data_IF_533540810808
#
_entry.id   IF_533540810808
#
_cell.length_a   1.000
_cell.length_b   1.000
_cell.length_c   1.000
_cell.angle_alpha   90.00
_cell.angle_beta   90.00
_cell.angle_gamma   90.00
#
_symmetry.space_group_name_H-M   'P 1'
#
loop_
_entity.id
_entity.type
_entity.pdbx_description
1 polymer ?
#
# COMPACT_ATOMS: atom_id res chain seq x y z
N UNK A 1 15.61 -39.56 0.02
CA UNK A 1 15.48 -40.14 0.69
C UNK A 1 13.75 -40.20 1.72
N UNK A 2 13.75 -41.38 2.27
CA UNK A 2 11.89 -41.66 3.15
C UNK A 2 11.80 -40.74 4.08
N UNK A 3 10.68 -39.94 4.38
CA UNK A 3 9.60 -40.79 5.70
C UNK A 3 7.94 -39.86 5.26
N UNK A 4 6.96 -40.90 5.21
CA UNK A 4 5.84 -40.56 5.63
C UNK A 4 5.77 -40.49 6.95
N UNK A 5 4.82 -39.64 7.59
CA UNK A 5 3.76 -39.90 8.74
C UNK A 5 3.54 -39.14 9.80
N UNK A 6 2.73 -38.36 9.93
CA UNK A 6 2.30 -37.61 10.63
C UNK A 6 0.48 -37.21 10.94
N UNK A 7 -0.59 -37.37 11.00
CA UNK A 7 -1.99 -37.56 11.09
C UNK A 7 -2.50 -36.67 11.85
N UNK A 8 -3.41 -35.74 10.89
CA UNK A 8 -4.04 -34.42 11.89
C UNK A 8 -4.86 -33.70 11.37
N UNK A 9 -6.00 -34.55 12.42
CA UNK A 9 -7.44 -34.04 12.44
C UNK A 9 -8.33 -33.56 11.27
N UNK A 10 -8.81 -34.22 10.43
CA UNK A 10 -10.16 -33.69 9.84
C UNK A 10 -11.41 -32.62 10.47
N UNK A 11 -11.06 -31.58 10.64
CA UNK A 11 -12.41 -30.51 11.12
C UNK A 11 -13.46 -30.74 10.05
N UNK A 12 -14.61 -30.89 10.85
CA UNK A 12 -15.89 -31.36 10.10
C UNK A 12 -16.49 -30.03 9.21
N UNK A 13 -17.06 -30.04 7.77
CA UNK A 13 -17.23 -29.12 7.03
C UNK A 13 -18.69 -28.52 7.64
N UNK A 14 -18.42 -27.40 7.77
CA UNK A 14 -19.77 -26.98 8.03
C UNK A 14 -20.68 -26.67 6.76
N UNK A 15 -21.94 -27.30 6.67
CA UNK A 15 -23.11 -27.70 5.40
C UNK A 15 -22.93 -25.69 5.20
N UNK A 16 -22.99 -26.25 3.70
CA UNK A 16 -23.64 -24.57 2.79
C UNK A 16 -24.85 -24.70 3.39
N UNK A 17 -25.27 -23.91 3.96
CA UNK A 17 -26.88 -23.50 3.28
C UNK A 17 -27.29 -23.24 2.09
N UNK A 18 -28.11 -24.38 1.51
CA UNK A 18 -28.32 -23.89 0.46
C UNK A 18 -29.46 -22.65 0.74
N UNK A 19 -29.03 -21.80 -0.42
CA UNK A 19 -29.93 -20.84 -0.61
C UNK A 19 -30.81 -21.37 -1.67
N UNK A 20 -32.06 -22.01 -1.61
CA UNK A 20 -33.20 -21.90 -3.02
C UNK A 20 -33.51 -21.08 -2.91
N UNK A 21 -33.17 -20.29 -3.84
CA UNK A 21 -34.18 -18.82 -4.43
C UNK A 21 -35.46 -19.40 -4.38
N UNK A 22 -36.42 -19.24 -3.51
CA UNK A 22 -37.88 -19.52 -3.53
C UNK A 22 -38.54 -18.02 -3.84
N UNK A 23 -38.55 -17.44 -4.65
CA UNK A 23 -40.08 -16.83 -4.21
C UNK A 23 -40.68 -16.41 -6.15
N UNK A 24 -41.46 -17.31 -5.98
CA UNK A 24 -42.56 -17.23 -7.59
C UNK A 24 -43.85 -16.86 -6.69
N UNK A 25 -43.98 -15.91 -6.33
CA UNK A 25 -45.07 -15.34 -5.76
C UNK A 25 -45.46 -13.98 -7.09
N UNK A 26 -46.53 -14.09 -7.71
CA UNK A 26 -46.93 -12.87 -8.41
C UNK A 26 -47.14 -11.54 -7.75
N UNK A 27 -46.59 -10.92 -8.05
CA UNK A 27 -46.30 -9.54 -8.28
C UNK A 27 -47.18 -8.51 -8.80
N UNK A 28 -48.09 -7.81 -8.38
CA UNK A 28 -49.31 -7.41 -8.87
C UNK A 28 -48.14 -5.92 -9.15
N UNK A 29 -48.80 -4.89 -9.72
CA UNK A 29 -47.84 -3.84 -10.88
C UNK A 29 -47.61 -3.03 -9.31
N UNK A 30 -46.37 -3.21 -8.98
CA UNK A 30 -46.33 -1.93 -8.20
C UNK A 30 -46.35 -0.51 -8.76
N UNK A 31 -47.44 0.12 -7.33
CA UNK A 31 -47.47 2.01 -7.74
C UNK A 31 -46.34 2.54 -8.09
N UNK A 32 -45.88 2.98 -9.03
CA UNK A 32 -45.10 4.23 -9.12
C UNK A 32 -44.63 4.25 -8.09
N UNK A 33 -43.52 4.33 -7.07
CA UNK A 33 -43.19 5.15 -6.11
C UNK A 33 -42.52 6.18 -6.43
N UNK A 34 -43.15 7.20 -6.91
CA UNK A 34 -42.84 8.68 -6.68
C UNK A 34 -41.54 9.31 -5.62
N UNK A 35 -40.29 8.61 -6.19
CA UNK A 35 -38.96 8.70 -5.31
C UNK A 35 -39.02 10.56 -5.05
N UNK A 36 -39.48 10.51 -3.63
CA UNK A 36 -39.41 12.11 -3.37
C UNK A 36 -38.06 12.79 -3.62
N UNK A 37 -37.99 13.95 -4.35
CA UNK A 37 -37.11 14.75 -4.86
C UNK A 37 -35.82 15.12 -3.95
N UNK A 38 -34.90 14.57 -3.97
CA UNK A 38 -33.53 14.75 -3.03
C UNK A 38 -33.90 16.33 -2.82
N UNK A 39 -33.74 17.38 -1.27
CA UNK A 39 -33.07 18.51 -1.44
C UNK A 39 -32.08 18.86 -2.16
N UNK A 40 -31.66 20.03 -2.55
CA UNK A 40 -30.60 20.25 -3.39
C UNK A 40 -29.66 20.25 -2.18
N UNK A 41 -28.52 19.61 -2.53
CA UNK A 41 -27.12 19.19 -1.98
C UNK A 41 -26.88 20.62 -1.29
N UNK A 42 -26.37 20.75 -0.15
CA UNK A 42 -25.85 22.00 0.33
C UNK A 42 -23.73 21.88 -0.18
N UNK A 43 -24.00 22.70 -0.83
CA UNK A 43 -22.71 22.75 -1.23
C UNK A 43 -21.76 23.62 -0.55
N UNK A 44 -21.44 23.55 0.32
CA UNK A 44 -20.87 23.56 1.79
C UNK A 44 -20.59 22.47 2.43
N UNK A 45 -21.45 21.48 2.00
CA UNK A 45 -20.74 19.66 2.71
C UNK A 45 -19.92 19.33 1.30
N UNK A 46 -19.51 20.15 0.22
CA UNK A 46 -18.80 19.15 -1.13
C UNK A 46 -17.37 19.07 -0.37
N UNK A 47 -16.67 17.87 -0.07
CA UNK A 47 -15.46 17.61 -0.57
C UNK A 47 -14.31 18.23 -1.54
N UNK A 48 -13.70 18.47 -1.36
CA UNK A 48 -12.94 19.41 -2.29
C UNK A 48 -12.96 17.94 -3.34
N UNK A 49 -13.31 18.04 -4.91
CA UNK A 49 -12.57 16.25 -5.84
C UNK A 49 -11.05 16.32 -5.29
N UNK A 50 -10.75 14.62 -5.22
CA UNK A 50 -9.68 15.01 -5.52
C UNK A 50 -8.74 15.79 -6.46
N UNK A 51 -8.03 16.28 -6.58
CA UNK A 51 -7.06 17.16 -7.59
C UNK A 51 -6.99 16.47 -8.78
N UNK A 52 -6.58 14.68 -8.81
CA UNK A 52 -6.18 13.75 -9.52
C UNK A 52 -7.24 12.31 -10.20
N UNK A 53 -7.15 12.56 -10.77
CA UNK A 53 -8.06 11.27 -10.96
C UNK A 53 -7.40 9.99 -10.61
N UNK A 54 -8.77 9.40 -9.63
CA UNK A 54 -8.07 8.17 -9.51
C UNK A 54 -8.33 6.79 -10.29
N UNK A 55 -7.39 6.08 -10.42
CA UNK A 55 -7.58 4.99 -11.41
C UNK A 55 -8.58 4.17 -11.11
N UNK A 56 -9.27 3.57 -12.38
CA UNK A 56 -10.22 2.96 -12.09
C UNK A 56 -9.79 1.48 -12.33
N UNK A 57 -10.92 0.10 -11.75
CA UNK A 57 -10.22 -0.93 -12.36
C UNK A 57 -9.67 -1.34 -13.62
N UNK A 58 -10.59 -0.96 -14.50
CA UNK A 58 -10.00 -0.84 -16.03
C UNK A 58 -8.57 0.01 -16.55
N UNK A 59 -8.18 1.40 -15.96
CA UNK A 59 -6.80 1.59 -15.85
C UNK A 59 -5.81 0.63 -15.37
N UNK A 60 -6.09 -0.11 -14.20
CA UNK A 60 -5.04 -0.77 -13.51
C UNK A 60 -5.03 -2.06 -14.06
N UNK A 61 -5.71 -2.84 -14.57
CA UNK A 61 -6.20 -4.22 -15.31
C UNK A 61 -5.07 -3.99 -16.90
N UNK A 62 -5.22 -2.73 -17.75
CA UNK A 62 -4.94 -2.46 -18.44
C UNK A 62 -3.50 -2.50 -18.63
N UNK A 63 -2.78 -1.95 -17.30
CA UNK A 63 -1.60 -1.66 -17.67
C UNK A 63 -0.79 -2.81 -18.03
N UNK A 64 0.09 -2.55 -19.31
CA UNK A 64 1.26 -3.58 -19.85
C UNK A 64 2.58 -2.84 -18.82
N UNK A 65 2.52 -3.84 -17.67
CA UNK A 65 3.93 -3.85 -16.98
C UNK A 65 5.22 -3.96 -18.20
N UNK A 66 4.74 -4.25 -19.48
CA UNK A 66 6.22 -4.88 -19.80
C UNK A 66 6.56 -3.53 -20.82
N UNK A 67 5.41 -2.88 -21.85
CA UNK A 67 5.22 -2.34 -22.92
C UNK A 67 5.35 -0.63 -22.03
N UNK A 68 5.33 -0.17 -20.38
CA UNK A 68 5.14 0.69 -20.02
C UNK A 68 6.38 1.07 -19.36
N UNK A 69 7.32 0.46 -19.54
CA UNK A 69 8.54 -0.07 -18.53
C UNK A 69 8.33 -0.12 -17.11
N UNK A 70 7.77 -0.77 -16.59
CA UNK A 70 7.73 -1.34 -14.90
C UNK A 70 8.63 -2.08 -14.57
N UNK A 71 8.82 -1.32 -13.45
CA UNK A 71 10.54 -1.83 -13.05
C UNK A 71 9.84 -3.04 -11.76
N UNK A 72 10.34 -3.93 -11.60
CA UNK A 72 10.21 -4.57 -10.08
C UNK A 72 10.94 -4.09 -9.54
N UNK A 73 10.38 -3.63 -8.01
CA UNK A 73 11.16 -3.44 -7.00
C UNK A 73 11.57 -4.55 -5.97
N UNK A 74 10.73 -5.38 -5.92
CA UNK A 74 10.28 -6.86 -5.02
C UNK A 74 9.53 -7.83 -4.83
N UNK A 75 9.56 -8.69 -4.87
CA UNK A 75 8.45 -9.98 -5.23
C UNK A 75 8.84 -10.72 -3.70
N UNK A 76 7.58 -10.65 -2.87
CA UNK A 76 7.73 -11.46 -1.92
C UNK A 76 6.23 -13.24 -2.42
N UNK A 77 6.20 -13.75 -1.74
CA UNK A 77 5.60 -14.48 -1.66
C UNK A 77 4.45 -14.64 -2.36
N UNK A 78 3.32 -13.58 -2.63
CA UNK A 78 2.47 -13.36 -3.10
C UNK A 78 2.01 -12.21 -3.86
N UNK A 79 3.10 -11.44 -3.60
CA UNK A 79 2.65 -10.09 -4.24
C UNK A 79 4.02 -9.87 -5.46
N UNK A 80 4.04 -9.44 -6.32
CA UNK A 80 5.28 -8.23 -6.76
C UNK A 80 4.81 -6.20 -6.51
N UNK A 81 5.69 -5.87 -6.26
CA UNK A 81 5.74 -4.23 -6.29
C UNK A 81 6.57 -3.88 -7.42
N UNK A 82 5.58 -2.86 -8.50
CA UNK A 82 6.04 -2.47 -9.50
C UNK A 82 6.43 -1.27 -9.71
N UNK A 83 7.48 -0.38 -9.93
CA UNK A 83 7.79 0.91 -9.97
C UNK A 83 6.92 1.36 -11.36
N UNK A 84 5.61 2.04 -11.52
CA UNK A 84 5.01 2.47 -12.32
C UNK A 84 5.15 3.99 -13.36
N UNK A 85 5.87 4.72 -11.97
CA UNK A 85 6.04 6.21 -12.16
C UNK A 85 5.10 6.68 -12.17
N UNK A 86 4.54 8.19 -13.27
CA UNK A 86 2.89 8.89 -13.08
C UNK A 86 2.04 8.46 -14.15
N UNK A 87 2.32 7.26 -14.80
CA UNK A 87 1.93 7.15 -16.05
C UNK A 87 0.24 6.99 -15.83
N UNK A 88 0.22 5.99 -14.77
CA UNK A 88 -1.39 5.78 -14.28
C UNK A 88 -2.18 6.16 -13.54
N UNK A 89 -1.16 7.43 -13.16
CA UNK A 89 -1.96 8.74 -12.46
C UNK A 89 -2.78 9.74 -14.09
N UNK A 90 -2.42 9.37 -15.16
CA UNK A 90 -3.11 10.37 -16.47
C UNK A 90 -2.08 11.63 -16.69
N UNK A 91 -0.89 11.98 -15.79
CA UNK A 91 -0.11 12.46 -16.13
C UNK A 91 0.97 12.08 -17.64
N UNK A 92 0.89 12.36 -18.28
CA UNK A 92 1.27 11.70 -19.64
C UNK A 92 1.75 12.86 -20.37
N UNK A 93 1.30 13.81 -20.03
CA UNK A 93 2.12 15.82 -21.07
C UNK A 93 2.88 15.84 -20.08
N UNK A 94 3.22 15.65 -19.02
CA UNK A 94 4.29 16.28 -18.67
C UNK A 94 5.80 16.36 -18.69
N UNK A 95 5.65 14.67 -19.79
CA UNK A 95 6.85 14.57 -20.29
C UNK A 95 7.46 15.95 -22.12
N UNK A 96 7.37 16.71 -21.92
CA UNK A 96 8.05 17.71 -22.28
C UNK A 96 9.23 18.32 -22.28
N UNK A 97 9.75 18.03 -21.04
CA UNK A 97 11.10 18.68 -20.77
C UNK A 97 12.28 17.64 -21.67
N UNK A 98 12.77 18.06 -22.55
CA UNK A 98 14.07 17.56 -23.10
C UNK A 98 15.14 16.73 -22.27
N UNK A 99 16.06 16.05 -22.28
CA UNK A 99 15.94 15.11 -21.94
C UNK A 99 17.57 15.74 -21.12
N UNK A 100 18.52 16.77 -21.53
CA UNK A 100 19.22 17.71 -21.10
C UNK A 100 19.23 18.61 -19.98
N UNK A 101 17.95 19.09 -19.19
CA UNK A 101 17.99 19.50 -18.32
C UNK A 101 17.75 18.51 -16.97
N UNK A 102 17.98 17.26 -16.66
CA UNK A 102 17.91 16.35 -15.93
C UNK A 102 19.00 16.58 -15.49
N UNK A 103 19.19 17.65 -14.34
CA UNK A 103 20.25 17.74 -13.32
C UNK A 103 19.72 17.85 -11.93
N UNK A 104 19.97 17.33 -11.37
CA UNK A 104 19.55 16.24 -9.78
C UNK A 104 18.01 16.95 -9.40
N UNK A 105 17.19 17.19 -9.88
CA UNK A 105 15.73 17.62 -9.49
C UNK A 105 14.95 16.82 -10.11
N UNK A 106 15.41 15.90 -9.39
CA UNK A 106 13.77 14.13 -10.48
C UNK A 106 12.73 14.62 -9.22
N UNK A 107 11.86 15.30 -9.46
CA UNK A 107 10.80 15.70 -9.45
C UNK A 107 9.96 14.42 -9.96
N UNK A 108 9.14 13.06 -9.49
CA UNK A 108 8.28 12.18 -9.27
C UNK A 108 7.50 11.54 -8.05
N UNK A 109 6.15 12.12 -8.15
CA UNK A 109 5.90 11.30 -7.14
C UNK A 109 5.45 10.12 -8.06
N UNK A 110 6.64 9.30 -7.55
CA UNK A 110 6.62 7.76 -7.99
C UNK A 110 5.58 7.08 -7.25
N UNK A 111 4.11 6.13 -8.38
CA UNK A 111 3.84 5.56 -7.94
C UNK A 111 4.17 3.95 -7.82
N UNK A 112 3.63 2.99 -7.15
CA UNK A 112 3.76 1.68 -6.74
C UNK A 112 2.68 0.94 -6.98
N UNK A 113 2.61 0.02 -8.14
CA UNK A 113 1.59 -1.04 -8.18
C UNK A 113 2.08 -2.40 -7.42
N UNK A 114 0.88 -2.66 -6.46
CA UNK A 114 0.85 -4.25 -6.22
C UNK A 114 0.03 -5.20 -6.50
N UNK A 115 0.54 -6.20 -7.12
CA UNK A 115 -0.21 -6.82 -8.09
C UNK A 115 0.43 -8.60 -7.28
N UNK A 116 -0.64 -9.38 -8.04
CA UNK A 116 -0.37 -10.71 -7.17
C UNK A 116 0.90 -11.33 -8.32
N UNK A 117 1.86 -12.39 -7.68
CA UNK A 117 2.40 -12.92 -8.93
C UNK A 117 1.62 -14.01 -9.54
N UNK A 118 2.16 -13.57 -11.13
CA UNK A 118 1.15 -14.60 -11.93
C UNK A 118 0.91 -16.73 -11.68
N UNK A 119 2.42 -16.67 -11.45
CA UNK A 119 3.09 -17.91 -11.41
C UNK A 119 1.87 -18.33 -9.94
N UNK A 120 1.10 -17.84 -9.12
CA UNK A 120 0.33 -18.35 -8.44
C UNK A 120 -1.28 -18.87 -8.57
N UNK A 121 -2.01 -19.63 -8.02
CA UNK A 121 -3.56 -19.87 -7.96
C UNK A 121 -3.73 -18.93 -7.51
N UNK A 122 -5.02 -18.68 -8.22
CA UNK A 122 -5.99 -17.51 -8.33
C UNK A 122 -7.29 -18.19 -6.92
N UNK A 123 -7.02 -18.46 -5.47
CA UNK A 123 -7.84 -18.88 -5.03
C UNK A 123 -8.54 -17.64 -4.65
N UNK A 124 -9.88 -18.44 -3.56
CA UNK A 124 -10.95 -16.93 -2.96
C UNK A 124 -10.13 -16.52 -1.70
N UNK A 125 -9.16 -17.80 -0.95
CA UNK A 125 -9.29 -16.61 0.13
C UNK A 125 -7.88 -15.89 -0.10
N UNK A 126 -6.56 -15.54 -0.88
CA UNK A 126 -5.82 -15.19 -1.31
C UNK A 126 -6.62 -13.64 -1.70
N UNK A 127 -7.61 -13.99 -2.66
CA UNK A 127 -8.39 -12.58 -3.28
C UNK A 127 -8.91 -11.79 -2.02
N UNK A 128 -9.68 -12.89 -1.20
CA UNK A 128 -10.19 -12.15 0.00
C UNK A 128 -9.03 -10.89 0.45
N UNK A 129 -7.73 -12.20 1.25
CA UNK A 129 -6.73 -11.56 2.00
C UNK A 129 -6.57 -9.83 1.27
N UNK A 130 -6.07 -9.67 -0.31
CA UNK A 130 -6.25 -9.47 -0.90
C UNK A 130 -7.23 -7.88 -1.08
N UNK A 131 -8.40 -7.57 -1.09
CA UNK A 131 -9.45 -6.99 -1.10
C UNK A 131 -9.12 -6.28 0.85
N UNK A 132 -9.14 -6.91 1.66
CA UNK A 132 -9.29 -6.56 2.80
C UNK A 132 -7.95 -5.80 2.89
N UNK A 133 -6.66 -5.97 2.47
CA UNK A 133 -5.47 -5.23 2.93
C UNK A 133 -5.99 -3.47 1.72
N UNK A 134 -6.47 -3.90 0.77
CA UNK A 134 -6.58 -2.94 -0.16
C UNK A 134 -7.61 -1.97 0.56
N UNK A 135 -8.91 -2.55 1.06
CA UNK A 135 -9.68 -1.54 1.84
C UNK A 135 -9.06 -1.04 2.88
N UNK A 136 -8.43 -1.46 3.67
CA UNK A 136 -7.54 -0.61 5.18
C UNK A 136 -6.24 0.05 4.34
N UNK A 137 -5.85 -0.09 3.48
CA UNK A 137 -4.78 0.60 2.60
C UNK A 137 -5.37 2.17 2.15
N UNK A 138 -6.72 1.99 1.66
CA UNK A 138 -7.57 3.16 1.40
C UNK A 138 -7.89 3.79 2.16
N UNK A 139 -8.83 3.19 3.30
CA UNK A 139 -9.00 3.67 5.24
C UNK A 139 -8.21 4.54 5.28
N UNK A 140 -6.60 4.07 5.15
CA UNK A 140 -5.27 4.74 5.78
C UNK A 140 -4.70 5.75 5.74
N UNK A 141 -5.04 6.19 3.96
CA UNK A 141 -5.06 7.13 3.04
C UNK A 141 -4.81 8.67 3.79
N UNK A 142 -5.78 8.68 4.90
CA UNK A 142 -5.96 9.91 5.29
C UNK A 142 -4.68 9.90 6.21
N UNK A 143 -3.87 9.30 6.71
CA UNK A 143 -2.32 9.29 7.67
C UNK A 143 -1.60 10.17 6.56
N UNK A 144 -0.60 10.64 7.32
CA UNK A 144 0.35 11.15 7.01
C UNK A 144 1.86 10.47 7.34
N UNK A 145 1.32 9.46 7.72
CA UNK A 145 2.41 8.42 8.07
C UNK A 145 2.09 6.75 8.00
N UNK A 146 1.58 6.80 6.21
CA UNK A 146 0.97 5.87 6.06
C UNK A 146 1.34 6.01 4.38
N UNK A 147 1.49 4.52 4.20
CA UNK A 147 1.52 4.52 2.14
C UNK A 147 0.21 5.01 1.89
N UNK A 148 -0.09 6.05 1.19
CA UNK A 148 -1.11 6.18 1.07
C UNK A 148 -1.69 5.36 -0.60
N UNK A 149 -3.15 4.63 -0.85
CA UNK A 149 -3.54 4.38 -1.58
C UNK A 149 -3.87 5.09 -2.51
N UNK A 150 -3.87 5.27 -4.10
CA UNK A 150 -4.42 6.17 -5.21
C UNK A 150 -5.70 5.38 -5.79
N UNK A 151 -5.86 4.01 -5.39
CA UNK A 151 -6.79 3.37 -5.75
C UNK A 151 -6.18 2.01 -5.78
N UNK A 152 -7.50 0.57 -5.98
CA UNK A 152 -7.18 -0.80 -5.99
C UNK A 152 -8.25 -1.21 -6.86
N UNK A 153 -8.24 -2.35 -7.02
CA UNK A 153 -8.86 -3.35 -7.81
C UNK A 153 -8.79 -4.71 -7.53
N UNK A 154 -9.11 -5.21 -6.31
CA UNK A 154 -9.17 -6.46 -5.64
C UNK A 154 -8.18 -7.36 -5.55
N UNK A 155 -7.04 -7.38 -6.46
CA UNK A 155 -5.99 -8.25 -6.48
C UNK A 155 -4.71 -6.76 -6.99
N UNK A 156 -4.76 -5.96 -7.09
CA UNK A 156 -3.89 -4.70 -7.35
C UNK A 156 -4.27 -3.50 -6.66
N UNK A 157 -2.85 -3.03 -6.00
CA UNK A 157 -3.13 -1.71 -5.45
C UNK A 157 -2.07 -0.99 -5.93
N UNK A 158 -2.71 0.82 -6.40
CA UNK A 158 -1.71 1.52 -6.44
C UNK A 158 -1.48 2.45 -5.29
N UNK A 159 0.21 2.73 -4.98
CA UNK A 159 0.42 3.25 -3.77
C UNK A 159 1.14 4.40 -3.96
N UNK A 160 1.06 5.22 -2.81
CA UNK A 160 2.33 5.94 -2.91
C UNK A 160 3.73 5.32 -2.92
N UNK A 161 5.09 5.75 -3.71
CA UNK A 161 6.31 5.39 -3.63
C UNK A 161 6.70 6.00 -2.38
N UNK A 162 7.61 5.42 -1.57
CA UNK A 162 8.71 5.44 -0.26
C UNK A 162 9.73 4.76 -1.13
N UNK A 163 10.85 5.64 -0.33
CA UNK A 163 12.46 5.46 -0.94
C UNK A 163 12.69 4.33 -0.58
N UNK A 164 13.14 4.36 0.63
CA UNK A 164 13.30 2.78 1.29
C UNK A 164 12.58 2.45 2.68
N UNK A 165 13.40 1.63 3.35
CA UNK A 165 12.80 0.63 4.37
C UNK A 165 13.95 1.37 5.48
N UNK A 166 12.75 1.87 6.59
CA UNK A 166 13.35 2.11 8.10
C UNK A 166 15.03 1.36 8.79
N UNK A 167 14.38 -0.06 8.28
CA UNK A 167 16.05 -0.47 8.47
C UNK A 167 17.22 0.14 7.71
N UNK A 168 16.93 0.15 6.48
CA UNK A 168 18.32 0.15 5.03
C UNK A 168 18.18 1.72 5.36
N UNK A 169 17.44 2.61 6.14
CA UNK A 169 18.18 4.03 6.42
C UNK A 169 18.02 3.91 7.81
N UNK A 170 18.19 3.21 8.61
CA UNK A 170 19.02 3.41 9.91
C UNK A 170 20.26 2.78 9.45
N UNK A 171 20.94 2.01 9.08
CA UNK A 171 21.71 1.05 8.22
C UNK A 171 23.10 2.05 8.03
N UNK A 172 22.05 2.30 6.81
CA UNK A 172 23.20 3.69 5.92
C UNK A 172 23.67 5.01 6.97
N UNK A 173 23.34 4.99 7.89
CA UNK A 173 23.46 5.97 8.88
C UNK A 173 24.40 5.35 10.29
N UNK A 174 24.43 4.12 10.07
CA UNK A 174 25.26 3.47 11.50
C UNK A 174 26.37 3.93 10.82
N UNK A 175 27.75 4.27 11.48
CA UNK A 175 29.15 3.97 11.26
C UNK A 175 29.42 2.55 11.20
N UNK A 176 29.56 2.23 9.82
CA UNK A 176 30.45 1.22 9.34
C UNK A 176 31.45 1.39 9.14
N UNK A 177 32.62 0.88 10.31
CA UNK A 177 34.10 1.25 10.20
C UNK A 177 34.63 -0.26 9.00
N UNK A 178 35.02 0.25 7.72
CA UNK A 178 34.97 -0.28 6.59
C UNK A 178 36.48 -0.73 6.80
N UNK A 179 36.84 -2.25 7.39
CA UNK A 179 38.15 -2.31 7.36
C UNK A 179 38.84 -2.39 5.34
N UNK A 180 38.84 -1.97 4.98
CA UNK A 180 39.06 -1.61 3.85
C UNK A 180 41.15 -2.40 3.91
N UNK A 181 41.62 -3.98 4.05
CA UNK A 181 42.87 -4.25 4.13
C UNK A 181 42.80 -4.49 2.90
N UNK A 182 43.68 -3.76 2.11
CA UNK A 182 44.64 -4.24 1.37
C UNK A 182 45.68 -5.09 1.33
N UNK A 183 45.39 -6.17 0.70
CA UNK A 183 46.47 -7.55 1.20
C UNK A 183 48.16 -7.10 0.49
N UNK A 184 48.43 -7.17 2.38
CA UNK A 184 49.66 -7.36 2.23
C UNK A 184 50.23 -5.41 2.42
N UNK A 185 49.73 -4.31 2.64
CA UNK A 185 50.47 -3.00 3.60
C UNK A 185 49.43 -3.07 4.82
N UNK A 186 50.57 -1.71 5.70
CA UNK A 186 50.51 -1.74 7.51
C UNK A 186 49.43 -0.84 7.23
N UNK A 187 48.39 -1.28 7.92
CA UNK A 187 47.00 -0.68 7.60
C UNK A 187 46.67 0.62 8.00
N UNK A 188 46.69 2.03 7.00
CA UNK A 188 46.03 2.94 6.66
C UNK A 188 44.77 3.04 6.77
N UNK A 189 43.88 3.33 8.28
CA UNK A 189 42.50 3.44 8.73
C UNK A 189 41.91 4.33 8.21
N UNK A 190 41.54 5.05 7.36
CA UNK A 190 40.46 5.56 7.11
C UNK A 190 39.37 5.44 7.78
N UNK A 191 38.96 6.12 8.27
CA UNK A 191 36.87 5.92 9.08
C UNK A 191 36.64 6.98 8.54
N UNK A 192 35.56 6.83 7.64
CA UNK A 192 34.47 7.20 7.15
C UNK A 192 33.38 7.71 8.01
N UNK A 193 33.28 9.10 8.44
CA UNK A 193 32.27 8.86 9.87
C UNK A 193 31.09 9.62 8.93
N UNK A 194 30.09 8.88 8.45
CA UNK A 194 28.86 8.93 8.39
C UNK A 194 27.80 9.44 9.59
N UNK A 195 27.58 10.77 9.13
CA UNK A 195 26.34 11.16 10.18
C UNK A 195 25.67 10.38 10.92
N UNK A 196 26.19 9.94 12.10
CA UNK A 196 25.26 9.42 12.76
C UNK A 196 24.01 9.51 13.20
N UNK A 197 22.94 8.98 13.58
CA UNK A 197 21.70 9.65 13.59
C UNK A 197 21.77 10.05 15.15
N UNK A 198 21.39 10.87 15.91
CA UNK A 198 21.23 11.50 17.01
C UNK A 198 20.30 10.96 17.79
N UNK A 199 20.27 10.69 19.29
CA UNK A 199 19.09 10.14 20.01
C UNK A 199 17.71 10.86 19.99
N UNK A 200 18.07 12.37 19.26
CA UNK A 200 16.99 13.10 19.01
C UNK A 200 15.96 12.64 17.84
N UNK A 201 16.92 12.15 16.51
CA UNK A 201 16.05 11.49 15.52
C UNK A 201 15.59 10.24 15.30
N UNK A 202 16.01 9.14 16.80
CA UNK A 202 15.78 8.36 16.13
C UNK A 202 14.22 8.12 17.32
N UNK A 203 14.46 9.45 18.23
CA UNK A 203 13.07 9.41 19.46
C UNK A 203 11.78 10.06 18.08
N UNK A 204 12.31 10.79 17.09
CA UNK A 204 11.24 11.25 16.43
C UNK A 204 10.39 10.04 15.15
N UNK A 205 11.67 9.28 15.32
CA UNK A 205 11.30 7.95 14.11
C UNK A 205 10.31 7.29 14.92
N UNK A 206 10.74 7.10 15.80
CA UNK A 206 9.82 6.07 17.06
C UNK A 206 8.42 6.62 17.04
N UNK A 207 8.21 8.08 17.22
CA UNK A 207 7.41 9.11 17.40
C UNK A 207 6.20 8.83 16.15
N UNK A 208 7.21 8.79 15.46
CA UNK A 208 6.53 8.69 13.63
C UNK A 208 5.37 7.35 13.40
N UNK A 209 6.29 6.24 13.79
CA UNK A 209 6.20 4.99 13.96
C UNK A 209 4.80 4.69 14.81
N UNK A 210 4.92 5.65 16.38
CA UNK A 210 3.99 5.43 17.16
C UNK A 210 2.69 6.10 16.62
N UNK A 211 2.28 6.98 15.63
CA UNK A 211 1.52 7.91 15.26
C UNK A 211 0.98 7.00 13.97
N UNK A 212 1.30 6.41 13.35
CA UNK A 212 1.16 5.46 11.73
C UNK A 212 0.09 4.30 12.68
N UNK A 213 0.83 3.48 14.28
CA UNK A 213 0.15 2.56 14.50
C UNK A 213 -0.95 2.74 14.99
N UNK A 214 -1.23 4.36 15.47
CA UNK A 214 -2.22 4.76 16.29
C UNK A 214 -3.72 5.16 15.25
N UNK A 215 -2.87 5.76 14.07
CA UNK A 215 -4.12 6.19 13.10
C UNK A 215 -4.41 4.71 12.46
N UNK A 216 -3.42 3.49 12.45
CA UNK A 216 -3.96 2.18 12.04
C UNK A 216 -5.00 1.47 12.73
N UNK A 217 -4.81 1.77 14.28
CA UNK A 217 -6.05 1.34 14.91
C UNK A 217 -7.21 2.23 14.74
N UNK A 218 -7.14 3.21 14.37
CA UNK A 218 -8.47 4.16 14.77
C UNK A 218 -8.36 4.75 12.97
N UNK A 219 -8.77 3.94 11.61
CA UNK A 219 -8.83 4.52 10.40
C UNK A 219 -9.72 5.52 10.32
N UNK A 220 -9.21 6.95 9.97
CA UNK A 220 -10.00 7.94 9.67
C UNK A 220 -11.50 7.97 8.98
N UNK A 221 -11.35 7.63 7.76
CA UNK A 221 -12.63 6.84 7.20
C UNK A 221 -13.17 5.78 7.61
N UNK A 222 -13.14 5.28 8.59
CA UNK A 222 -14.15 3.84 9.17
C UNK A 222 -14.78 4.81 10.18
N UNK A 223 -14.36 5.51 10.56
CA UNK A 223 -14.88 6.08 12.28
C UNK A 223 -15.81 7.15 11.71
N UNK A 224 -16.23 7.61 10.70
CA UNK A 224 -17.08 8.72 10.31
C UNK A 224 -18.45 8.16 9.66
N UNK A 225 -18.27 6.75 9.15
CA UNK A 225 -19.56 5.94 9.07
C UNK A 225 -20.56 5.52 10.39
N UNK A 226 -21.12 6.32 10.60
CA UNK A 226 -22.41 6.27 11.92
C UNK A 226 -22.70 4.72 12.11
N UNK A 227 -21.82 4.09 12.57
CA UNK A 227 -22.19 2.64 12.99
C UNK A 227 -22.36 2.71 14.50
N UNK A 228 -23.56 2.34 14.77
CA UNK A 228 -24.08 2.18 16.55
C UNK A 228 -23.67 1.15 16.52
N UNK A 229 -23.15 -0.36 15.77
CA UNK A 229 -22.91 -1.51 15.80
C UNK A 229 -21.49 -1.93 15.17
N UNK A 230 -20.59 -1.08 16.64
CA UNK A 230 -19.30 -1.87 16.37
C UNK A 230 -17.93 -1.28 15.22
N UNK A 231 -16.95 -0.48 16.31
CA UNK A 231 -15.49 -0.23 15.84
C UNK A 231 -14.85 -0.90 14.90
N UNK A 232 -14.62 -0.72 13.64
CA UNK A 232 -13.10 -1.89 12.96
C UNK A 232 -12.21 -1.50 13.54
N UNK A 233 -11.38 -2.66 13.95
CA UNK A 233 -9.76 -2.35 14.40
C UNK A 233 -8.98 -3.30 13.23
N UNK A 234 -8.31 -2.16 12.85
CA UNK A 234 -6.75 -3.36 12.24
C UNK A 234 -6.14 -3.53 12.72
N UNK A 235 -5.12 -4.50 13.30
CA UNK A 235 -4.05 -4.67 14.05
C UNK A 235 -2.50 -5.22 12.84
N UNK A 236 -1.74 -4.66 13.23
CA UNK A 236 -0.42 -5.00 11.99
C UNK A 236 0.47 -6.03 13.06
N UNK A 237 0.10 -7.20 12.39
CA UNK A 237 0.72 -8.79 13.06
C UNK A 237 2.25 -8.51 12.76
N UNK A 238 3.16 -8.26 11.44
CA UNK A 238 4.28 -7.87 11.27
C UNK A 238 5.15 -6.55 10.94
N UNK A 239 5.08 -5.67 12.33
CA UNK A 239 5.64 -4.85 12.57
C UNK A 239 7.08 -4.68 12.63
N UNK A 240 7.93 -4.26 11.69
CA UNK A 240 8.93 -4.61 12.12
C UNK A 240 10.03 -3.74 11.15
N UNK A 241 11.48 -3.34 11.46
CA UNK A 241 11.86 -2.54 10.94
C UNK A 241 11.83 -2.19 8.90
N UNK A 242 11.99 -3.72 8.36
CA UNK A 242 11.69 -3.62 6.93
C UNK A 242 10.66 -3.54 6.50
N UNK A 243 9.52 -3.31 7.40
CA UNK A 243 8.19 -2.81 6.50
C UNK A 243 7.85 -1.52 7.03
N UNK A 244 8.41 -1.00 7.68
CA UNK A 244 8.12 0.37 7.65
C UNK A 244 8.95 1.12 6.74
N UNK A 245 8.09 1.92 6.22
CA UNK A 245 8.84 2.73 5.01
C UNK A 245 9.45 4.35 5.71
N UNK A 246 10.14 5.05 4.48
CA UNK A 246 10.53 6.29 4.76
C UNK A 246 10.82 7.09 3.32
N UNK A 247 9.82 7.92 3.22
CA UNK A 247 9.83 9.14 2.68
C UNK A 247 10.97 10.03 2.48
N UNK A 248 12.24 9.94 1.97
CA UNK A 248 13.64 10.41 2.32
C UNK A 248 13.13 12.02 1.61
N UNK A 249 12.61 12.61 0.82
CA UNK A 249 12.15 14.28 0.86
C UNK A 249 11.30 14.33 1.43
N UNK A 250 10.67 14.16 2.65
CA UNK A 250 10.02 14.86 3.69
C UNK A 250 9.91 14.43 4.83
N UNK A 251 11.01 13.45 5.09
CA UNK A 251 12.03 12.42 5.87
C UNK A 251 10.36 11.81 6.95
N UNK A 252 9.63 11.76 6.55
CA UNK A 252 8.27 11.34 7.08
C UNK A 252 8.36 9.42 7.09
N UNK A 253 7.95 8.63 7.96
CA UNK A 253 7.51 7.66 7.90
C UNK A 253 6.08 7.22 7.22
N UNK A 254 6.25 6.03 6.39
CA UNK A 254 4.90 5.71 5.37
C UNK A 254 4.53 4.17 6.06
#
# INVERSE_FOLDING_TARGET
>A
MASLRGGGRTTPLVHGRNITNYDNNGRQPEKQHQTPVEPPLDQSMCVPSPAVPLPTCNSVHEFDLSREGARLLGSGNWRGAWDVGSQLLGEENAIGGTDEDRGHHRRRPNTILKTTIWKRQFDRVTINHHSVDAVIADAMTRSRHSIHAYGYCSQAILNEYADRSLEDYVKSRVKVLHMEGMPGKAEDFRVVHRDEMTSGEKLDLAIQVAKAISDLHFPPALSSSSAKNGSVFAVYNDLKPENVMIDEQTGLIK
#
